data_IF_200636653799
#
_entry.id   IF_200636653799
#
_cell.length_a   1.000
_cell.length_b   1.000
_cell.length_c   1.000
_cell.angle_alpha   90.00
_cell.angle_beta   90.00
_cell.angle_gamma   90.00
#
_symmetry.space_group_name_H-M   'P 1'
#
loop_
_entity.id
_entity.type
_entity.pdbx_description
1 polymer ?
#
# COMPACT_ATOMS: atom_id res chain seq x y z
N UNK A 1 -5.72 -17.93 18.60
CA UNK A 1 -4.53 -18.31 18.61
C UNK A 1 -3.78 -16.36 17.82
N UNK A 2 -2.98 -15.69 18.47
CA UNK A 2 -2.74 -14.62 17.43
C UNK A 2 -1.37 -15.08 16.80
N UNK A 3 -1.52 -14.80 15.65
CA UNK A 3 -0.32 -15.08 14.64
C UNK A 3 0.61 -14.13 15.08
N UNK A 4 2.20 -15.33 15.09
CA UNK A 4 3.62 -14.53 14.97
C UNK A 4 3.53 -13.09 14.42
N UNK A 5 3.23 -12.92 13.87
CA UNK A 5 3.54 -11.93 12.55
C UNK A 5 2.24 -10.94 12.02
N UNK A 6 1.91 -9.86 12.48
CA UNK A 6 0.74 -9.34 11.30
C UNK A 6 1.56 -8.69 10.50
N UNK A 7 0.78 -8.90 9.30
CA UNK A 7 0.76 -8.26 7.87
C UNK A 7 -0.32 -6.91 7.68
N UNK A 8 0.69 -5.59 7.28
CA UNK A 8 0.59 -4.93 6.83
C UNK A 8 0.42 -4.35 5.54
N UNK A 9 -0.90 -3.25 4.64
CA UNK A 9 -0.44 -2.96 3.49
C UNK A 9 -0.39 -1.50 3.76
N UNK A 10 0.15 -1.02 2.83
CA UNK A 10 0.13 0.53 3.01
C UNK A 10 0.16 1.33 1.58
N UNK A 11 -0.84 1.86 1.38
CA UNK A 11 -1.16 2.38 -0.11
C UNK A 11 -0.55 4.31 -0.07
N UNK A 12 0.33 4.64 -0.53
CA UNK A 12 0.66 6.57 -1.07
C UNK A 12 0.28 6.62 -1.92
N UNK A 13 -0.15 7.57 -1.64
CA UNK A 13 -0.98 8.68 -3.00
C UNK A 13 -0.11 9.58 -3.10
N UNK A 14 0.72 9.90 -2.25
CA UNK A 14 1.46 10.89 -2.83
C UNK A 14 3.10 10.75 -3.79
N UNK A 15 3.23 11.91 -3.94
CA UNK A 15 4.88 11.90 -5.50
C UNK A 15 5.83 11.50 -4.80
N UNK A 16 6.54 11.10 -5.55
CA UNK A 16 8.28 11.15 -5.44
C UNK A 16 8.48 9.30 -4.96
N UNK A 17 9.73 9.58 -5.04
CA UNK A 17 10.45 8.03 -4.69
C UNK A 17 10.30 7.93 -3.52
N UNK A 18 9.87 8.19 -2.00
CA UNK A 18 9.70 7.92 -0.52
C UNK A 18 8.50 7.51 -0.09
N UNK A 19 8.53 7.09 0.49
CA UNK A 19 7.20 6.13 1.48
C UNK A 19 7.34 7.81 2.78
N UNK A 20 6.51 8.87 1.85
CA UNK A 20 6.31 10.30 3.00
C UNK A 20 5.30 10.11 4.11
N UNK A 21 5.42 9.68 4.87
CA UNK A 21 5.04 9.75 6.60
C UNK A 21 4.71 11.83 6.49
N UNK A 22 3.02 12.46 6.98
CA UNK A 22 2.89 13.81 7.34
C UNK A 22 3.40 14.22 9.07
N UNK A 23 3.98 15.30 8.40
CA UNK A 23 4.32 15.94 10.63
C UNK A 23 2.79 16.06 11.00
N UNK A 24 2.80 14.78 12.12
CA UNK A 24 1.50 15.21 13.17
C UNK A 24 1.91 15.44 14.35
N UNK A 25 1.05 16.62 15.05
CA UNK A 25 1.39 17.27 16.24
C UNK A 25 1.16 16.03 17.20
N UNK A 26 1.68 15.62 17.82
CA UNK A 26 1.50 14.95 18.81
C UNK A 26 2.06 13.40 18.73
N UNK A 27 2.33 13.45 17.97
CA UNK A 27 2.75 11.85 17.12
C UNK A 27 4.46 11.98 17.69
N UNK A 28 4.80 10.22 18.32
CA UNK A 28 5.89 10.23 19.15
C UNK A 28 7.05 9.87 18.01
N UNK A 29 6.65 9.27 16.97
CA UNK A 29 7.84 9.13 15.37
C UNK A 29 7.83 10.13 14.78
N UNK A 30 6.23 10.71 13.89
CA UNK A 30 5.86 11.73 13.04
C UNK A 30 5.95 13.02 13.56
N UNK A 31 6.03 13.28 14.47
CA UNK A 31 5.88 14.42 15.13
C UNK A 31 6.99 15.01 16.01
N UNK A 32 8.14 14.63 15.65
CA UNK A 32 10.08 15.15 15.12
C UNK A 32 10.58 15.64 14.03
N UNK A 33 10.87 17.12 13.94
CA UNK A 33 10.84 17.79 12.59
C UNK A 33 12.51 16.72 12.33
N UNK A 34 12.44 16.60 10.88
CA UNK A 34 13.32 16.02 9.96
C UNK A 34 12.41 14.61 9.91
N UNK A 35 11.85 14.14 10.72
CA UNK A 35 11.17 12.92 10.62
C UNK A 35 9.82 12.73 9.89
N UNK A 36 9.17 13.71 10.10
CA UNK A 36 8.08 13.82 9.34
C UNK A 36 7.67 14.66 8.39
N UNK A 37 7.13 14.55 7.33
CA UNK A 37 7.24 15.80 5.74
C UNK A 37 6.25 16.72 6.05
N UNK A 38 6.50 17.87 6.47
CA UNK A 38 5.83 19.19 6.36
C UNK A 38 4.88 19.29 5.32
N UNK A 39 3.06 18.97 5.38
CA UNK A 39 2.48 18.57 3.89
C UNK A 39 2.59 19.75 3.74
N UNK A 40 3.39 20.43 2.24
CA UNK A 40 2.35 20.68 0.86
C UNK A 40 1.45 19.52 0.16
N UNK A 41 1.32 19.14 0.77
CA UNK A 41 0.13 17.82 -0.34
C UNK A 41 -1.12 18.14 -0.50
N UNK A 42 -1.88 18.59 -1.23
CA UNK A 42 -3.28 18.65 -1.44
C UNK A 42 -4.33 17.41 -0.79
N UNK A 43 -3.55 16.14 -0.94
CA UNK A 43 -3.68 15.18 -0.65
C UNK A 43 -4.10 15.06 0.95
N UNK A 44 -5.55 14.86 1.35
CA UNK A 44 -6.07 14.86 2.44
C UNK A 44 -4.96 13.45 3.85
N UNK A 45 -5.38 12.59 2.51
CA UNK A 45 -4.31 11.19 3.93
C UNK A 45 -3.58 10.47 2.40
N UNK A 46 -2.39 10.66 2.55
CA UNK A 46 -1.68 10.48 1.73
C UNK A 46 -1.19 9.36 1.90
N UNK A 47 -0.95 8.48 3.14
CA UNK A 47 -0.72 6.88 3.51
C UNK A 47 -2.28 6.25 3.95
N UNK A 48 -2.65 5.51 3.27
CA UNK A 48 -3.57 4.84 3.78
C UNK A 48 -3.83 3.71 4.07
N UNK A 49 -3.70 2.89 5.19
CA UNK A 49 -3.98 1.33 5.73
C UNK A 49 -5.19 0.61 4.57
N UNK A 50 -4.73 -0.44 3.83
CA UNK A 50 -5.66 -1.18 3.11
C UNK A 50 -5.87 -2.77 4.23
N UNK A 51 -5.07 -2.57 4.92
CA UNK A 51 -4.89 -4.03 5.83
C UNK A 51 -6.51 -4.62 5.84
N UNK A 52 -7.67 -3.58 6.49
CA UNK A 52 -8.74 -4.21 6.65
C UNK A 52 -9.18 -4.71 5.21
N UNK A 53 -9.05 -4.36 4.45
CA UNK A 53 -9.59 -4.39 3.22
C UNK A 53 -9.00 -5.41 1.85
N UNK A 54 -8.15 -5.93 2.72
CA UNK A 54 -7.11 -6.44 1.80
C UNK A 54 -7.64 -8.82 1.45
N UNK A 55 -8.22 -8.86 0.86
CA UNK A 55 -8.68 -10.42 0.58
C UNK A 55 -7.26 -11.03 0.06
N UNK A 56 -6.64 -11.10 -0.63
CA UNK A 56 -5.44 -11.89 -0.61
C UNK A 56 -4.26 -11.08 -1.34
N UNK A 57 -2.81 -11.82 -0.84
CA UNK A 57 -1.79 -11.28 -1.13
C UNK A 57 -0.70 -12.46 -2.09
N UNK A 58 -0.60 -11.66 -3.26
CA UNK A 58 0.25 -12.85 -3.84
C UNK A 58 1.68 -11.85 -4.05
N UNK A 59 3.29 -12.44 -3.74
CA UNK A 59 4.59 -11.48 -3.80
C UNK A 59 5.19 -12.46 -4.41
N UNK A 60 5.21 -12.41 -5.59
CA UNK A 60 6.92 -13.10 -6.02
C UNK A 60 7.45 -12.73 -6.30
N UNK A 61 9.21 -12.68 -5.53
CA UNK A 61 10.48 -11.87 -5.63
C UNK A 61 11.30 -11.81 -6.62
N UNK A 62 10.67 -12.67 -7.90
CA UNK A 62 11.61 -12.34 -8.67
C UNK A 62 13.20 -13.08 -9.39
N UNK A 63 13.42 -13.99 -8.27
CA UNK A 63 14.49 -14.55 -8.70
C UNK A 63 13.84 -15.85 -8.97
N UNK A 64 14.62 -16.68 -10.32
CA UNK A 64 14.65 -17.79 -10.54
C UNK A 64 15.77 -18.82 -10.46
N UNK A 65 15.53 -19.16 -9.30
CA UNK A 65 16.49 -20.79 -8.98
C UNK A 65 17.36 -21.19 -10.22
N UNK A 66 16.54 -22.07 -10.94
CA UNK A 66 17.03 -22.81 -11.83
C UNK A 66 17.83 -22.34 -12.89
N UNK A 67 17.55 -20.25 -13.46
CA UNK A 67 18.21 -19.90 -14.64
C UNK A 67 19.02 -18.78 -13.78
N UNK A 68 19.38 -18.84 -12.78
CA UNK A 68 19.84 -17.51 -11.72
C UNK A 68 19.83 -16.61 -12.41
N UNK A 69 18.99 -15.88 -13.05
CA UNK A 69 18.14 -14.55 -13.47
C UNK A 69 17.26 -14.00 -12.50
N UNK A 70 17.31 -12.65 -12.59
CA UNK A 70 17.04 -11.49 -11.36
C UNK A 70 15.35 -10.98 -12.38
N UNK A 71 14.69 -11.26 -11.77
CA UNK A 71 14.03 -10.17 -12.67
C UNK A 71 13.07 -9.39 -11.60
N UNK A 72 12.33 -8.71 -12.13
CA UNK A 72 11.73 -7.26 -11.03
C UNK A 72 10.39 -7.98 -10.12
N UNK A 73 10.51 -8.33 -8.68
CA UNK A 73 9.53 -8.34 -8.41
C UNK A 73 8.35 -7.92 -8.62
N UNK A 74 7.17 -8.96 -8.59
CA UNK A 74 5.69 -8.39 -8.25
C UNK A 74 5.05 -9.07 -7.22
N UNK A 75 4.01 -7.92 -7.06
CA UNK A 75 2.87 -8.77 -5.91
C UNK A 75 1.28 -8.13 -6.92
N UNK A 76 0.46 -8.76 -6.48
CA UNK A 76 -1.09 -8.83 -6.78
C UNK A 76 -1.50 -9.30 -5.37
N UNK A 77 -2.44 -7.93 -4.92
CA UNK A 77 -2.81 -7.49 -4.06
C UNK A 77 -4.31 -7.44 -4.53
N UNK A 78 -5.38 -7.99 -3.79
CA UNK A 78 -6.56 -8.31 -4.09
C UNK A 78 -7.33 -7.38 -2.85
N UNK A 79 -7.99 -6.73 -2.92
CA UNK A 79 -9.25 -5.61 -2.34
C UNK A 79 -10.40 -6.03 -2.22
N UNK A 80 -10.89 -6.41 -1.21
CA UNK A 80 -12.46 -6.36 -1.38
C UNK A 80 -13.09 -4.56 -1.18
N UNK A 81 -14.15 -4.42 -2.11
CA UNK A 81 -14.84 -3.11 -2.47
C UNK A 81 -16.17 -2.95 -2.38
N UNK A 82 -16.60 -3.05 -1.20
CA UNK A 82 -17.97 -3.30 -1.00
C UNK A 82 -19.04 -1.51 -1.61
N UNK A 83 -18.38 -0.79 -1.57
CA UNK A 83 -18.82 0.91 -1.71
C UNK A 83 -18.24 1.49 -3.22
N UNK A 84 -17.50 0.63 -3.70
CA UNK A 84 -16.88 1.21 -5.21
C UNK A 84 -16.01 2.26 -4.90
N UNK A 85 -15.46 2.62 -3.59
CA UNK A 85 -14.15 2.94 -2.98
C UNK A 85 -13.27 3.69 -3.79
N UNK A 86 -12.65 1.76 -4.37
CA UNK A 86 -11.48 1.64 -5.28
C UNK A 86 -11.68 1.30 -6.51
N UNK A 87 -13.00 1.74 -7.05
CA UNK A 87 -12.86 1.43 -8.85
C UNK A 87 -12.33 2.80 -9.14
N UNK A 88 -11.27 3.17 -10.04
CA UNK A 88 -10.33 3.82 -10.77
C UNK A 88 -11.69 4.61 -11.68
N UNK A 89 -12.61 3.62 -12.06
CA UNK A 89 -13.79 4.61 -12.88
C UNK A 89 -14.98 5.71 -11.95
N UNK A 90 -15.17 5.28 -10.61
CA UNK A 90 -16.14 5.85 -9.81
C UNK A 90 -15.77 7.38 -8.95
N UNK A 91 -16.27 8.30 -9.85
CA UNK A 91 -15.88 9.82 -9.78
C UNK A 91 -16.40 10.82 -8.73
N UNK A 92 -17.08 9.79 -7.87
CA UNK A 92 -17.46 10.02 -6.94
C UNK A 92 -16.69 9.41 -5.30
N UNK A 93 -15.73 8.86 -5.49
CA UNK A 93 -15.02 8.29 -4.54
C UNK A 93 -14.02 9.11 -3.98
N UNK A 94 -13.90 9.33 -3.05
CA UNK A 94 -12.71 10.33 -2.52
C UNK A 94 -11.22 10.05 -2.80
N UNK A 95 -10.75 8.82 -3.52
CA UNK A 95 -9.84 8.25 -3.92
C UNK A 95 -9.39 8.25 -5.24
N UNK A 96 -10.60 8.44 -6.07
CA UNK A 96 -10.87 8.45 -7.57
C UNK A 96 -9.53 9.00 -8.38
N UNK A 97 -9.44 10.38 -8.22
CA UNK A 97 -8.32 11.36 -8.42
C UNK A 97 -6.90 10.67 -7.96
N UNK A 98 -6.81 9.85 -7.10
CA UNK A 98 -5.04 9.08 -6.73
C UNK A 98 -4.81 7.62 -7.51
N UNK A 99 -6.08 7.28 -7.70
CA UNK A 99 -6.12 6.04 -8.02
C UNK A 99 -5.81 5.78 -9.65
N UNK A 100 -4.50 6.16 -10.26
CA UNK A 100 -3.47 6.32 -11.04
C UNK A 100 -2.32 5.31 -10.82
N UNK A 101 -1.77 4.78 -11.97
CA UNK A 101 -0.44 3.92 -11.69
C UNK A 101 0.55 4.90 -11.21
N UNK A 102 1.76 4.05 -10.85
CA UNK A 102 2.87 4.38 -10.53
C UNK A 102 2.98 5.08 -8.78
N UNK A 103 1.60 4.61 -8.43
CA UNK A 103 1.37 4.98 -6.72
C UNK A 103 2.21 3.99 -5.74
N UNK A 104 2.63 4.70 -5.11
CA UNK A 104 3.52 3.45 -4.21
C UNK A 104 2.95 3.05 -3.50
N UNK A 105 3.21 1.13 -3.08
CA UNK A 105 2.49 0.15 -2.43
C UNK A 105 3.47 -0.03 -1.39
N UNK A 106 3.02 -0.75 -0.38
CA UNK A 106 4.10 -1.29 0.60
C UNK A 106 3.65 -2.57 1.37
N UNK A 107 4.02 -3.43 1.69
CA UNK A 107 3.59 -4.79 2.22
C UNK A 107 4.78 -5.01 3.48
N UNK A 108 4.01 -4.87 4.94
CA UNK A 108 5.24 -5.27 5.69
C UNK A 108 4.28 -6.66 6.70
N UNK A 109 5.75 -7.17 7.27
CA UNK A 109 5.10 -8.01 8.61
C UNK A 109 5.74 -7.79 9.53
N UNK A 110 5.20 -7.18 10.70
CA UNK A 110 5.11 -6.91 11.93
C UNK A 110 5.05 -7.89 12.92
N UNK A 111 6.35 -8.04 13.57
CA UNK A 111 6.43 -8.61 14.77
C UNK A 111 6.52 -8.06 16.06
N UNK A 112 6.28 -8.52 17.06
CA UNK A 112 6.82 -8.11 18.80
C UNK A 112 7.94 -6.95 18.77
N UNK A 113 8.78 -7.57 18.11
CA UNK A 113 10.32 -6.81 18.05
C UNK A 113 10.52 -6.20 16.66
N UNK A 114 10.33 -6.50 15.56
CA UNK A 114 10.39 -5.81 14.27
C UNK A 114 9.63 -5.91 12.96
N UNK A 115 9.96 -5.06 12.10
CA UNK A 115 8.82 -4.84 11.33
C UNK A 115 9.94 -5.40 10.18
N UNK A 116 9.54 -5.99 9.25
CA UNK A 116 10.26 -6.77 7.87
C UNK A 116 9.24 -6.11 6.70
N UNK A 117 9.82 -5.39 5.81
CA UNK A 117 9.10 -5.05 4.62
C UNK A 117 9.02 -6.64 3.53
N UNK A 118 8.16 -7.10 3.31
CA UNK A 118 7.76 -8.01 2.54
C UNK A 118 8.32 -7.32 1.09
N UNK A 119 7.42 -6.37 0.25
CA UNK A 119 7.29 -5.64 -0.73
C UNK A 119 7.10 -4.57 -0.46
N UNK A 120 7.99 -4.05 -1.53
CA UNK A 120 8.01 -2.42 -1.78
C UNK A 120 7.99 -1.71 -3.08
N UNK A 121 7.20 -1.19 -3.83
CA UNK A 121 7.15 -1.22 -5.34
C UNK A 121 5.79 -0.34 -5.88
N UNK A 122 5.65 0.16 -6.95
CA UNK A 122 4.55 0.57 -7.43
C UNK A 122 3.53 -0.35 -7.82
N UNK A 123 2.39 0.47 -7.85
CA UNK A 123 1.09 0.31 -8.89
C UNK A 123 1.45 0.18 -10.17
N UNK A 124 1.07 -0.75 -10.85
CA UNK A 124 1.53 -0.92 -12.71
C UNK A 124 -0.21 -0.61 -13.09
N UNK A 125 -1.20 -1.35 -12.29
CA UNK A 125 -2.30 -1.39 -12.90
C UNK A 125 -3.40 -1.57 -11.46
N UNK A 126 -4.91 -1.13 -11.98
CA UNK A 126 -5.43 -1.67 -11.54
C UNK A 126 -7.18 -2.33 -12.07
N UNK A 127 -7.48 -3.69 -11.93
CA UNK A 127 -8.45 -4.45 -12.38
C UNK A 127 -9.67 -4.97 -11.14
N UNK A 128 -10.49 -4.48 -12.12
CA UNK A 128 -11.34 -4.07 -11.48
C UNK A 128 -13.18 -5.13 -11.72
N UNK A 129 -12.88 -6.26 -10.62
CA UNK A 129 -13.98 -7.61 -10.74
C UNK A 129 -15.40 -6.91 -10.26
N UNK A 130 -16.45 -7.33 -11.21
CA UNK A 130 -17.53 -7.81 -10.20
C UNK A 130 -17.74 -9.24 -9.91
N UNK A 131 -17.64 -9.76 -8.35
CA UNK A 131 -17.88 -10.81 -8.39
C UNK A 131 -19.36 -10.66 -7.93
N UNK A 132 -20.01 -11.85 -8.50
CA UNK A 132 -21.50 -11.70 -7.80
C UNK A 132 -21.52 -12.84 -6.84
N UNK A 133 -22.26 -12.01 -5.76
CA UNK A 133 -22.62 -12.54 -4.50
C UNK A 133 -23.52 -12.96 -4.57
N UNK A 134 -22.95 -14.33 -4.40
CA UNK A 134 -24.15 -15.55 -4.22
C UNK A 134 -25.01 -15.30 -2.72
#
# INVERSE_FOLDING_TARGET
MALPAEISVSFDFSSGATFGYPFTIGDAKYGVLGTGTLAGSTVPLPIIDLTPSVRSITIDNGRNIQSDTYQAGTAVIRVYDNDGSWNPQNTSSIYYPYLVPLRKIRVAATTATAQEFLFSGYTTEYRYYYDQAE
#
